data_IF_395877195517
#
_entry.id   IF_395877195517
#
_cell.length_a   1.000
_cell.length_b   1.000
_cell.length_c   1.000
_cell.angle_alpha   90.00
_cell.angle_beta   90.00
_cell.angle_gamma   90.00
#
_symmetry.space_group_name_H-M   'P 1'
#
loop_
_entity.id
_entity.type
_entity.pdbx_description
1 polymer ?
#
# COMPACT_ATOMS: atom_id res chain seq x y z
N UNK A 1 6.34 -21.24 -14.51
CA UNK A 1 7.08 -20.07 -14.90
C UNK A 1 6.99 -19.29 -13.93
N UNK A 2 8.19 -18.84 -12.50
CA UNK A 2 7.75 -17.31 -12.12
C UNK A 2 7.89 -16.25 -12.50
N UNK A 3 7.06 -15.61 -12.74
CA UNK A 3 6.93 -14.32 -13.69
C UNK A 3 7.01 -13.32 -12.67
N UNK A 4 6.72 -13.08 -11.29
CA UNK A 4 6.84 -11.90 -10.49
C UNK A 4 8.12 -11.38 -10.89
N UNK A 5 7.58 -10.15 -10.95
CA UNK A 5 8.70 -8.84 -10.96
C UNK A 5 9.63 -8.56 -12.21
N UNK A 6 9.08 -8.87 -13.24
CA UNK A 6 10.06 -9.23 -14.67
C UNK A 6 9.85 -7.63 -15.05
N UNK A 7 9.09 -6.39 -14.77
CA UNK A 7 8.95 -5.07 -15.17
C UNK A 7 9.58 -5.24 -16.63
N UNK A 8 10.59 -4.22 -16.63
CA UNK A 8 10.96 -3.66 -18.19
C UNK A 8 11.06 -4.56 -18.85
N UNK A 9 12.05 -6.05 -18.06
CA UNK A 9 12.70 -6.74 -19.24
C UNK A 9 11.34 -7.34 -19.86
N UNK A 10 10.65 -8.28 -19.14
CA UNK A 10 9.40 -8.71 -19.61
C UNK A 10 8.79 -8.00 -20.74
N UNK A 11 8.29 -6.61 -20.56
CA UNK A 11 7.82 -5.84 -21.70
C UNK A 11 8.93 -5.69 -22.77
N UNK A 12 10.11 -6.07 -23.04
CA UNK A 12 10.73 -5.99 -24.05
C UNK A 12 10.76 -7.26 -24.86
N UNK A 13 11.09 -8.66 -23.97
CA UNK A 13 10.37 -9.48 -24.51
C UNK A 13 9.24 -9.97 -25.14
N UNK A 14 8.21 -9.22 -24.48
CA UNK A 14 6.75 -9.34 -25.36
C UNK A 14 6.80 -8.25 -26.47
N UNK A 15 7.51 -7.18 -26.59
CA UNK A 15 7.73 -6.55 -27.65
C UNK A 15 7.92 -7.26 -28.53
N UNK A 16 9.40 -7.98 -28.49
CA UNK A 16 10.03 -8.45 -29.51
C UNK A 16 9.19 -9.54 -29.81
N UNK A 17 8.50 -10.60 -29.48
CA UNK A 17 7.56 -11.48 -29.69
C UNK A 17 6.44 -11.00 -30.49
N UNK A 18 5.82 -9.93 -30.50
CA UNK A 18 5.05 -9.16 -31.19
C UNK A 18 4.86 -7.92 -32.96
N UNK A 19 6.75 -8.22 -32.61
CA UNK A 19 7.41 -7.34 -33.06
C UNK A 19 7.05 -5.66 -33.41
N UNK A 20 6.70 -5.54 -32.48
CA UNK A 20 6.60 -4.20 -31.61
C UNK A 20 7.67 -3.39 -31.58
N UNK A 21 7.91 -2.18 -31.82
CA UNK A 21 9.02 -1.37 -31.55
C UNK A 21 9.66 -1.48 -29.71
N UNK A 22 11.02 -1.08 -29.38
CA UNK A 22 11.23 -1.37 -28.18
C UNK A 22 10.63 -0.66 -27.28
N UNK A 23 9.88 -0.66 -26.27
CA UNK A 23 9.54 -0.04 -24.97
C UNK A 23 10.60 1.22 -24.70
N UNK A 24 9.90 1.56 -23.54
CA UNK A 24 10.21 3.02 -23.06
C UNK A 24 11.83 2.86 -22.63
N UNK A 25 12.54 3.97 -22.85
CA UNK A 25 13.99 4.09 -22.38
C UNK A 25 13.79 3.36 -20.89
N UNK A 26 15.43 2.39 -20.63
CA UNK A 26 15.32 2.16 -18.87
C UNK A 26 15.30 3.67 -18.01
N UNK A 27 15.90 4.51 -18.34
CA UNK A 27 15.92 5.48 -17.42
C UNK A 27 14.48 6.33 -17.15
N UNK A 28 13.73 6.15 -18.72
CA UNK A 28 12.15 6.56 -18.55
C UNK A 28 11.47 5.42 -17.57
N UNK A 29 11.85 4.42 -17.45
CA UNK A 29 10.66 3.29 -16.62
C UNK A 29 11.07 3.61 -15.14
N UNK A 30 12.21 3.51 -14.75
CA UNK A 30 12.72 3.97 -13.86
C UNK A 30 11.97 5.60 -13.08
N UNK A 31 11.92 6.73 -13.65
CA UNK A 31 11.80 7.39 -13.34
C UNK A 31 10.09 7.30 -13.11
N UNK A 32 9.69 6.95 -13.87
CA UNK A 32 7.70 6.31 -13.61
C UNK A 32 7.50 5.90 -11.90
N UNK A 33 8.34 4.86 -12.36
CA UNK A 33 8.20 3.52 -10.96
C UNK A 33 8.57 4.47 -9.63
N UNK A 34 9.39 5.35 -9.30
CA UNK A 34 10.04 6.22 -8.58
C UNK A 34 8.90 7.31 -8.17
N UNK A 35 7.81 7.80 -9.49
CA UNK A 35 6.97 8.90 -9.28
C UNK A 35 5.75 8.02 -8.91
N UNK A 36 5.65 6.81 -8.99
CA UNK A 36 4.57 5.91 -8.68
C UNK A 36 4.41 5.70 -7.62
N UNK A 37 5.91 4.96 -6.68
CA UNK A 37 6.35 4.58 -5.53
C UNK A 37 5.61 6.20 -4.53
N UNK A 38 6.07 7.07 -5.18
CA UNK A 38 6.35 8.76 -4.46
C UNK A 38 4.98 8.81 -3.68
N UNK A 39 4.27 9.07 -5.19
CA UNK A 39 2.42 9.09 -5.21
C UNK A 39 1.76 8.48 -4.18
N UNK A 40 1.85 6.59 -4.30
CA UNK A 40 1.39 5.69 -3.41
C UNK A 40 1.93 5.95 -2.08
N UNK A 41 2.92 6.18 -1.63
CA UNK A 41 3.63 6.29 -0.52
C UNK A 41 2.65 7.57 0.28
N UNK A 42 2.66 8.97 -0.64
CA UNK A 42 1.92 9.99 0.21
C UNK A 42 0.40 9.56 0.29
N UNK A 43 0.18 8.80 -0.84
CA UNK A 43 -1.58 8.02 -0.56
C UNK A 43 -2.29 7.57 0.25
N UNK A 44 -1.08 6.61 0.98
CA UNK A 44 -0.98 5.52 2.19
C UNK A 44 -1.17 6.63 3.72
N UNK A 45 0.02 7.29 3.31
CA UNK A 45 -0.31 8.44 4.51
C UNK A 45 -1.28 9.41 5.09
N UNK A 46 -2.01 10.03 4.00
CA UNK A 46 -2.81 10.92 3.62
C UNK A 46 -4.42 9.92 4.00
N UNK A 47 -4.55 8.43 3.48
CA UNK A 47 -5.46 7.57 3.89
C UNK A 47 -5.47 7.32 5.36
N UNK A 48 -4.60 6.70 5.31
CA UNK A 48 -4.27 6.26 7.11
C UNK A 48 -4.49 7.70 7.87
N UNK A 49 -3.94 9.04 7.57
CA UNK A 49 -4.22 10.01 8.33
C UNK A 49 -5.85 10.22 8.49
N UNK A 50 -6.43 10.12 7.79
CA UNK A 50 -8.08 10.48 7.46
C UNK A 50 -8.77 9.62 7.62
N UNK A 51 -8.44 8.01 7.57
CA UNK A 51 -9.14 6.95 8.53
C UNK A 51 -8.84 7.14 10.16
N UNK A 52 -7.64 7.79 10.44
CA UNK A 52 -7.54 8.05 12.21
C UNK A 52 -8.46 9.26 12.54
N UNK A 53 -8.61 10.54 11.74
CA UNK A 53 -9.64 11.51 11.88
C UNK A 53 -10.92 11.22 12.22
N UNK A 54 -11.36 10.12 11.30
CA UNK A 54 -12.63 9.86 10.91
C UNK A 54 -13.43 8.61 12.41
N UNK A 55 -12.69 8.10 12.83
CA UNK A 55 -12.49 7.06 13.12
C UNK A 55 -12.39 7.85 15.14
N UNK A 56 -11.77 8.97 15.39
CA UNK A 56 -12.02 9.83 16.32
C UNK A 56 -13.42 10.36 16.27
N UNK A 57 -14.01 11.20 15.26
CA UNK A 57 -15.23 11.61 15.18
C UNK A 57 -15.77 10.36 15.43
N UNK A 58 -16.27 9.85 15.37
CA UNK A 58 -16.90 8.44 15.35
C UNK A 58 -16.91 8.00 16.97
N UNK A 59 -15.74 7.65 17.41
CA UNK A 59 -15.69 7.25 18.68
C UNK A 59 -15.77 8.16 20.00
N UNK A 60 -15.88 9.84 19.85
CA UNK A 60 -15.78 10.50 20.81
C UNK A 60 -14.82 10.38 21.80
N UNK A 61 -13.61 9.87 21.38
CA UNK A 61 -12.71 9.31 22.44
C UNK A 61 -11.18 9.41 21.49
N UNK A 62 -10.44 9.90 22.36
CA UNK A 62 -8.81 10.07 21.61
C UNK A 62 -7.83 8.32 21.96
N UNK A 63 -8.63 7.50 22.50
CA UNK A 63 -7.94 5.98 22.63
C UNK A 63 -8.29 5.31 21.85
N UNK A 64 -7.77 5.38 20.27
CA UNK A 64 -8.05 4.18 19.60
C UNK A 64 -7.02 3.31 19.74
N UNK A 65 -7.51 2.11 19.26
CA UNK A 65 -6.49 0.87 19.47
C UNK A 65 -6.60 0.05 17.74
N UNK A 66 -5.32 0.16 17.36
CA UNK A 66 -5.88 -0.28 15.78
C UNK A 66 -5.11 -2.13 15.85
N UNK A 67 -5.91 -2.68 15.66
CA UNK A 67 -5.53 -4.03 15.15
C UNK A 67 -5.19 -4.41 14.00
N UNK A 68 -3.83 -4.84 14.09
CA UNK A 68 -3.35 -5.15 12.99
C UNK A 68 -3.16 -6.55 11.97
N UNK A 69 -4.65 -6.32 11.42
CA UNK A 69 -5.08 -7.51 11.12
C UNK A 69 -6.33 -7.03 10.01
N UNK A 70 -6.34 -6.00 9.96
CA UNK A 70 -7.70 -5.29 8.48
C UNK A 70 -8.78 -5.58 8.96
N UNK A 71 -9.14 -5.87 10.17
CA UNK A 71 -10.47 -5.76 11.00
C UNK A 71 -10.89 -5.28 11.76
N UNK A 72 -11.83 -4.25 11.96
CA UNK A 72 -12.13 -3.13 12.35
C UNK A 72 -13.15 -3.67 13.65
N UNK A 73 -12.79 -4.16 14.60
CA UNK A 73 -13.80 -5.28 15.67
C UNK A 73 -14.20 -4.00 16.90
N UNK A 74 -15.32 -3.97 17.04
CA UNK A 74 -15.58 -3.12 18.16
C UNK A 74 -15.60 -4.15 19.49
N UNK A 75 -14.71 -3.26 20.44
CA UNK A 75 -13.99 -3.32 21.87
C UNK A 75 -15.67 -4.29 22.13
N UNK A 76 -14.91 -5.34 22.57
CA UNK A 76 -15.87 -6.40 23.64
C UNK A 76 -15.61 -7.70 22.91
N UNK A 77 -15.39 -8.49 22.05
CA UNK A 77 -15.04 -9.75 21.66
C UNK A 77 -13.72 -10.15 21.15
N UNK A 78 -12.90 -10.48 22.62
CA UNK A 78 -11.60 -11.15 22.37
C UNK A 78 -11.48 -12.58 21.45
N UNK A 79 -10.38 -12.54 20.02
CA UNK A 79 -10.63 -13.97 19.70
C UNK A 79 -8.70 -13.83 19.94
N UNK A 80 -8.01 -15.18 20.53
CA UNK A 80 -6.82 -15.27 21.28
C UNK A 80 -5.57 -14.80 20.35
N UNK A 81 -5.62 -14.38 19.63
CA UNK A 81 -4.41 -13.66 19.50
C UNK A 81 -4.06 -11.75 19.26
N UNK A 82 -2.67 -11.18 19.02
CA UNK A 82 -1.76 -11.06 19.77
C UNK A 82 -2.40 -9.61 19.46
N UNK A 83 -2.87 -8.64 20.22
CA UNK A 83 -3.35 -7.10 20.49
C UNK A 83 -2.05 -6.12 20.67
N UNK A 84 -1.44 -5.48 19.85
CA UNK A 84 -0.57 -4.92 19.60
C UNK A 84 -1.07 -3.39 20.58
N UNK A 85 -0.48 -3.41 21.27
CA UNK A 85 -0.95 -1.33 21.91
C UNK A 85 0.11 -0.92 20.84
N UNK A 86 -0.37 0.25 20.49
CA UNK A 86 -0.14 1.56 20.27
C UNK A 86 -0.30 2.67 21.43
N UNK A 87 0.38 2.28 22.74
CA UNK A 87 -0.12 3.55 23.18
C UNK A 87 0.71 5.02 22.52
N UNK A 88 0.01 6.06 22.29
CA UNK A 88 0.00 7.28 21.95
C UNK A 88 1.21 7.66 22.49
N UNK A 89 1.86 8.41 21.55
CA UNK A 89 3.01 9.59 21.36
C UNK A 89 4.60 8.76 21.07
#
# INVERSE_FOLDING_TARGET
MRSVGQGLEGLKTFCGIIGLNPPVSKNAYEKICTRISAVSKSLATESMKKAAVDEVTSADSTDISLSGDETWKSRGHTSQREIYNCTSI
#
